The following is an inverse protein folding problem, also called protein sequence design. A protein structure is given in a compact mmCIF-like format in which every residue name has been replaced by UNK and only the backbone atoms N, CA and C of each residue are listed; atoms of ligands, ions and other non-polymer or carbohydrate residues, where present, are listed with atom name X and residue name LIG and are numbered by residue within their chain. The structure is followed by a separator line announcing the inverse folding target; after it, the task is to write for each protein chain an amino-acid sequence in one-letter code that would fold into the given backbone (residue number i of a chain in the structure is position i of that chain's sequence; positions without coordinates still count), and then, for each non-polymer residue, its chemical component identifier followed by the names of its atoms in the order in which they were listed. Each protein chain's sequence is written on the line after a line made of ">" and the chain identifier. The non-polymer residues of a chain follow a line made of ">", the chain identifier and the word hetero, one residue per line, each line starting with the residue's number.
data_IF_680291284266
#
_entry.id   IF_680291284266
#
_cell.length_a   1.000
_cell.length_b   1.000
_cell.length_c   1.000
_cell.angle_alpha   90.00
_cell.angle_beta   90.00
_cell.angle_gamma   90.00
#
_symmetry.space_group_name_H-M   'P 1'
#
loop_
_entity.id
_entity.type
_entity.pdbx_description
1 polymer ?
#
# COMPACT_ATOMS: atom_id res chain seq x y z
N UNK A 1 5.89 2.32 7.68
CA UNK A 1 5.30 1.72 8.86
C UNK A 1 6.58 0.80 9.39
N UNK A 2 6.88 1.23 10.83
CA UNK A 2 8.36 0.56 11.39
C UNK A 2 7.86 -0.83 12.30
N UNK A 3 8.14 -1.16 12.59
CA UNK A 3 7.65 -2.15 13.63
C UNK A 3 8.18 -2.21 14.89
N UNK A 4 7.25 -2.25 15.86
CA UNK A 4 7.30 -1.63 17.31
C UNK A 4 9.08 -2.16 17.89
N UNK A 5 10.13 -1.61 18.24
CA UNK A 5 11.09 -1.22 19.34
C UNK A 5 12.40 -1.40 18.08
N UNK A 6 11.59 -0.84 16.56
CA UNK A 6 12.76 -0.40 15.62
C UNK A 6 13.94 1.01 16.30
N UNK A 7 15.44 0.40 16.26
CA UNK A 7 16.11 1.44 16.44
C UNK A 7 16.23 2.66 15.00
N UNK A 8 15.95 3.57 15.88
CA UNK A 8 15.75 5.20 14.64
C UNK A 8 17.39 5.05 14.25
N UNK A 9 18.21 5.11 15.07
CA UNK A 9 19.38 5.03 14.23
C UNK A 9 20.23 3.57 13.55
N UNK A 10 19.14 2.56 13.36
CA UNK A 10 19.75 1.29 12.70
C UNK A 10 18.69 0.79 12.12
N UNK A 11 17.71 1.27 11.52
CA UNK A 11 16.69 0.33 10.84
C UNK A 11 16.88 -0.59 9.60
N UNK A 12 17.07 -1.85 10.17
CA UNK A 12 17.06 -2.87 9.11
C UNK A 12 15.26 -2.74 8.16
N UNK A 13 15.56 -3.68 6.57
CA UNK A 13 14.88 -3.90 6.33
C UNK A 13 13.87 -4.28 6.52
N UNK A 14 13.94 -5.28 7.60
CA UNK A 14 12.99 -6.51 8.23
C UNK A 14 12.25 -5.47 9.76
N UNK A 15 12.43 -4.07 9.45
CA UNK A 15 12.00 -3.51 10.23
C UNK A 15 10.61 -2.45 9.81
N UNK A 16 10.84 -2.47 8.47
CA UNK A 16 10.02 -1.70 7.22
C UNK A 16 8.99 -2.65 7.01
N UNK A 17 7.44 -2.37 7.78
CA UNK A 17 6.14 -3.03 7.88
C UNK A 17 5.31 -2.27 6.58
N UNK A 18 4.71 -3.08 5.57
CA UNK A 18 3.43 -2.96 5.35
C UNK A 18 2.21 -2.35 5.91
N UNK A 19 1.66 -1.20 5.48
CA UNK A 19 0.78 -0.48 6.55
C UNK A 19 -0.69 -1.38 6.75
N UNK A 20 -0.98 -2.30 5.31
CA UNK A 20 -2.07 -3.17 4.52
C UNK A 20 -2.28 -4.55 5.76
N UNK A 21 -1.09 -5.39 5.82
CA UNK A 21 -1.05 -6.36 5.97
C UNK A 21 0.00 -6.75 7.17
N UNK A 22 1.04 -5.61 7.73
CA UNK A 22 2.14 -5.94 8.59
C UNK A 22 3.35 -6.80 8.13
N UNK A 23 3.16 -7.06 6.75
CA UNK A 23 4.00 -7.89 6.71
C UNK A 23 5.17 -6.90 6.54
N UNK A 24 6.34 -8.11 6.79
CA UNK A 24 8.09 -7.06 6.38
C UNK A 24 8.06 -7.35 5.11
N UNK A 25 8.86 -6.04 4.76
CA UNK A 25 9.76 -6.11 3.69
C UNK A 25 10.89 -7.02 3.10
N UNK A 26 10.71 -7.65 2.36
CA UNK A 26 11.51 -8.58 1.82
C UNK A 26 12.37 -8.24 0.51
N UNK A 27 13.32 -9.10 0.11
CA UNK A 27 14.02 -8.75 -1.01
C UNK A 27 13.06 -9.49 -2.14
N UNK A 28 12.50 -10.22 -2.36
CA UNK A 28 11.18 -10.55 -3.11
C UNK A 28 10.03 -9.76 -2.99
N UNK A 29 9.72 -8.91 -1.70
CA UNK A 29 8.12 -8.73 -1.63
C UNK A 29 8.38 -6.76 -1.76
N UNK A 30 8.12 -6.50 -3.08
CA UNK A 30 8.57 -4.67 -3.30
C UNK A 30 7.76 -4.12 -2.68
N UNK A 31 7.92 -3.26 -2.27
CA UNK A 31 6.99 -2.10 -1.32
C UNK A 31 7.18 -0.43 -2.08
N UNK A 32 5.78 -0.15 -1.78
CA UNK A 32 6.20 1.61 -2.44
C UNK A 32 5.95 2.21 -0.77
N UNK A 33 6.32 3.22 -0.56
CA UNK A 33 6.70 4.80 -0.07
C UNK A 33 5.85 5.45 -0.08
N UNK A 34 4.84 5.80 0.45
CA UNK A 34 3.69 7.06 0.65
C UNK A 34 4.09 8.28 1.64
N UNK A 35 3.59 9.27 1.80
CA UNK A 35 3.62 9.94 2.85
C UNK A 35 4.06 9.75 4.42
N UNK A 36 4.88 9.72 4.95
CA UNK A 36 5.04 9.92 6.46
C UNK A 36 6.04 8.69 6.89
N UNK A 37 6.51 8.08 5.14
CA UNK A 37 6.98 7.07 5.80
C UNK A 37 5.87 5.21 5.67
N UNK A 38 4.58 5.51 4.92
CA UNK A 38 3.77 4.89 4.90
C UNK A 38 3.94 3.86 3.81
N UNK A 39 3.68 2.63 4.04
CA UNK A 39 4.22 1.49 3.25
C UNK A 39 3.17 0.77 2.61
N UNK A 40 3.29 0.30 1.22
CA UNK A 40 2.02 -0.86 0.62
C UNK A 40 3.03 -1.76 0.20
N UNK A 41 2.53 -3.30 0.25
CA UNK A 41 3.41 -4.23 -0.64
C UNK A 41 2.79 -4.63 -1.72
N UNK A 42 3.22 -5.10 -2.50
CA UNK A 42 2.89 -5.73 -4.34
C UNK A 42 1.98 -6.83 -3.64
N UNK A 43 1.44 -7.02 -3.15
CA UNK A 43 0.44 -7.99 -2.72
C UNK A 43 -0.62 -7.61 -2.21
N UNK A 44 -0.86 -6.30 -1.29
CA UNK A 44 -2.03 -5.36 -0.63
C UNK A 44 -2.13 -4.86 -1.98
N UNK A 45 -1.40 -4.19 -2.82
CA UNK A 45 -1.12 -3.04 -4.06
C UNK A 45 -2.06 -3.83 -4.92
N UNK A 46 -1.89 -5.75 -5.60
CA UNK A 46 -3.01 -5.90 -6.13
C UNK A 46 -4.22 -6.08 -5.97
N UNK A 47 -4.05 -6.35 -4.45
CA UNK A 47 -5.65 -6.58 -4.35
C UNK A 47 -6.63 -5.37 -4.42
N UNK A 48 -5.78 -3.80 -3.58
CA UNK A 48 -7.00 -2.69 -3.85
C UNK A 48 -6.76 -2.48 -5.48
N UNK A 49 -5.56 -3.03 -6.59
CA UNK A 49 -5.87 -2.28 -7.86
C UNK A 49 -6.73 -3.48 -8.46
N UNK A 50 -7.25 -4.34 -7.84
CA UNK A 50 -8.10 -5.51 -8.51
C UNK A 50 -9.36 -4.48 -8.24
N UNK A 51 -9.59 -4.38 -6.95
CA UNK A 51 -11.37 -4.16 -6.68
C UNK A 51 -11.30 -2.56 -7.15
N UNK A 52 -10.23 -1.67 -6.63
CA UNK A 52 -11.01 -0.32 -6.83
C UNK A 52 -10.45 0.13 -8.68
N UNK A 53 -9.60 -0.35 -9.40
CA UNK A 53 -9.50 0.06 -10.64
C UNK A 53 -9.88 -1.35 -11.62
N UNK A 54 -9.87 -2.29 -11.47
CA UNK A 54 -11.08 -3.58 -12.43
C UNK A 54 -12.20 -3.62 -12.47
N UNK A 55 -12.78 -3.74 -11.00
CA UNK A 55 -13.52 -4.36 -10.45
C UNK A 55 -14.85 -2.94 -10.19
N UNK A 56 -13.93 -1.54 -10.47
CA UNK A 56 -14.47 -0.42 -10.39
C UNK A 56 -15.62 -0.51 -8.90
N UNK A 57 -15.13 -1.03 -7.39
CA UNK A 57 -15.98 -1.41 -6.51
C UNK A 57 -15.10 -0.40 -5.80
N UNK A 58 -15.26 -0.29 -4.00
CA UNK A 58 -15.04 -0.06 -3.09
C UNK A 58 -15.06 -0.61 -1.83
N UNK A 59 -14.70 -0.45 -0.72
CA UNK A 59 -14.91 -1.51 -0.01
C UNK A 59 -14.81 -0.12 1.69
N UNK A 60 -13.90 0.96 1.11
CA UNK A 60 -13.70 1.76 2.22
C UNK A 60 -15.01 2.26 3.02
N UNK A 61 -14.98 2.66 4.09
CA UNK A 61 -15.61 4.04 4.51
C UNK A 61 -16.13 5.29 3.83
N UNK A 62 -16.95 5.85 3.41
CA UNK A 62 -17.10 7.20 3.19
C UNK A 62 -16.65 8.37 3.79
N UNK A 63 -15.50 9.30 3.12
CA UNK A 63 -15.00 10.12 3.88
C UNK A 63 -13.54 9.71 4.40
N UNK A 64 -13.36 7.98 4.29
CA UNK A 64 -11.95 8.20 4.84
C UNK A 64 -10.83 8.71 4.53
N UNK A 65 -9.51 8.51 5.35
CA UNK A 65 -8.55 9.04 5.18
C UNK A 65 -7.38 8.16 4.17
N UNK A 66 -6.90 8.23 2.97
CA UNK A 66 -5.69 7.67 2.52
C UNK A 66 -4.85 7.19 3.06
N UNK A 67 -4.40 6.24 3.72
CA UNK A 67 -2.97 5.80 4.60
C UNK A 67 -1.59 6.52 3.65
N UNK A 68 -1.86 6.30 2.16
CA UNK A 68 -0.62 6.97 0.95
C UNK A 68 0.03 8.41 1.17
N UNK A 69 -1.54 9.03 1.10
CA UNK A 69 -1.29 10.40 0.61
C UNK A 69 -2.07 11.38 1.88
N UNK A 70 -2.52 10.91 3.10
CA UNK A 70 -3.19 11.57 4.20
C UNK A 70 -4.40 12.25 3.85
N UNK A 71 -5.04 12.17 2.85
CA UNK A 71 -5.82 13.19 1.89
C UNK A 71 -7.47 12.53 2.31
N UNK A 72 -8.63 12.93 2.21
CA UNK A 72 -10.06 12.75 1.98
C UNK A 72 -10.25 12.79 0.39
N UNK A 73 -10.42 11.89 0.00
CA UNK A 73 -10.54 11.65 -1.38
C UNK A 73 -12.34 11.03 -1.58
N UNK A 74 -12.70 11.71 -2.62
CA UNK A 74 -14.08 10.97 -2.63
C UNK A 74 -14.28 10.01 -3.91
N UNK A 75 -12.93 9.23 -4.45
CA UNK A 75 -13.14 8.52 -5.40
C UNK A 75 -13.16 7.05 -4.56
N UNK A 76 -13.25 6.31 -5.16
CA UNK A 76 -13.23 4.74 -4.59
C UNK A 76 -11.78 4.53 -3.94
N UNK A 77 -11.75 4.10 -2.99
CA UNK A 77 -10.63 3.07 -1.71
C UNK A 77 -10.91 2.25 -1.82
N UNK A 78 -9.86 1.15 -0.94
CA UNK A 78 -9.46 0.42 -0.50
C UNK A 78 -9.61 0.39 1.08
N UNK A 79 -10.13 -0.63 1.86
CA UNK A 79 -9.63 -0.89 3.03
C UNK A 79 -9.18 -2.38 3.42
N UNK A 80 -8.03 -2.09 3.82
CA UNK A 80 -7.54 -3.47 4.28
C UNK A 80 -8.58 -4.31 4.69
N UNK A 81 -8.50 -5.65 4.52
CA UNK A 81 -9.20 -6.47 5.46
C UNK A 81 -8.58 -6.79 6.78
N UNK A 82 -7.30 -7.44 7.00
CA UNK A 82 -6.89 -7.58 7.93
C UNK A 82 -6.70 -6.00 9.03
N UNK A 83 -6.57 -4.75 8.89
CA UNK A 83 -6.07 -3.65 9.14
C UNK A 83 -6.74 -2.55 9.11
N UNK A 84 -8.34 -2.52 9.48
CA UNK A 84 -9.26 -1.46 8.60
C UNK A 84 -8.70 -0.11 9.20
N UNK A 85 -7.80 0.28 9.75
CA UNK A 85 -7.45 1.64 9.75
C UNK A 85 -6.40 2.10 8.49
N UNK A 86 -6.40 0.96 8.02
CA UNK A 86 -5.23 0.95 6.92
C UNK A 86 -6.02 1.38 5.70
N UNK A 87 -6.35 2.21 4.57
CA UNK A 87 -6.83 2.58 3.43
C UNK A 87 -5.88 3.57 2.43
N UNK A 88 -6.31 2.92 1.13
CA UNK A 88 -5.61 3.55 0.03
C UNK A 88 -6.68 4.20 -1.37
N UNK A 89 -6.51 5.39 -1.48
CA UNK A 89 -7.23 6.21 -2.53
C UNK A 89 -7.16 5.32 -3.95
N UNK A 90 -8.10 5.35 -4.89
CA UNK A 90 -7.61 4.65 -6.16
C UNK A 90 -6.21 5.90 -7.12
N UNK A 91 -6.18 7.19 -6.70
CA UNK A 91 -5.28 7.81 -6.69
C UNK A 91 -4.14 7.51 -6.38
N UNK A 92 -4.17 7.18 -5.18
CA UNK A 92 -2.39 6.38 -5.01
C UNK A 92 -2.40 4.67 -5.48
N UNK A 93 -3.43 3.92 -5.43
CA UNK A 93 -2.92 2.60 -5.81
C UNK A 93 -3.04 2.87 -7.52
N UNK A 94 -3.17 3.23 -8.66
CA UNK A 94 -2.67 3.89 -9.83
C UNK A 94 -1.59 3.81 -9.91
N UNK A 95 -0.96 5.39 -9.10
CA UNK A 95 0.54 5.86 -9.22
C UNK A 95 1.21 4.73 -8.65
N UNK A 96 1.29 3.89 -7.50
CA UNK A 96 1.79 2.73 -6.72
C UNK A 96 1.99 1.62 -8.23
N UNK A 97 0.53 1.45 -8.83
CA UNK A 97 0.89 0.44 -9.55
C UNK A 97 1.25 0.26 -11.01
N UNK A 98 1.82 1.64 -11.68
CA UNK A 98 2.07 2.45 -12.14
C UNK A 98 3.88 2.42 -12.31
N UNK A 99 3.85 2.84 -11.22
CA UNK A 99 5.53 2.73 -10.50
C UNK A 99 6.31 1.47 -10.43
N UNK A 100 5.20 0.78 -9.46
CA UNK A 100 5.68 -0.91 -9.30
C UNK A 100 5.74 -1.38 -10.45
N UNK A 101 5.01 -1.27 -11.38
CA UNK A 101 5.11 -1.81 -12.59
C UNK A 101 6.07 -1.97 -13.85
N UNK A 102 6.90 -0.77 -13.42
CA UNK A 102 8.12 -0.07 -14.21
C UNK A 102 9.64 -0.59 -13.81
N UNK A 103 9.55 -1.14 -12.51
CA UNK A 103 10.59 -1.22 -11.59
C UNK A 103 10.94 -2.23 -12.52
N UNK A 104 12.46 -2.64 -12.36
CA UNK A 104 13.25 -3.87 -13.00
C UNK A 104 13.81 -4.75 -12.16
N UNK A 105 13.80 -4.43 -11.17
CA UNK A 105 14.03 -5.04 -10.24
C UNK A 105 13.42 -6.43 -9.36
N UNK A 106 11.91 -6.16 -9.32
CA UNK A 106 10.71 -6.77 -8.96
C UNK A 106 9.97 -7.27 -10.25
N UNK A 107 9.95 -8.44 -10.54
CA UNK A 107 8.53 -8.79 -11.79
C UNK A 107 7.59 -8.14 -11.61
N UNK A 108 6.82 -7.61 -10.40
CA UNK A 108 5.87 -7.50 -10.13
C UNK A 108 4.87 -6.53 -11.68
N UNK A 109 3.44 -7.11 -11.94
CA UNK A 109 2.89 -6.75 -12.58
C UNK A 109 1.45 -6.24 -12.64
N UNK A 110 1.06 -5.44 -13.22
CA UNK A 110 -0.42 -4.90 -12.90
C UNK A 110 -1.29 -6.12 -12.96
N UNK A 111 -2.81 -6.18 -11.98
CA UNK A 111 -3.10 -7.35 -12.53
C UNK A 111 -4.10 -6.60 -13.51
N UNK A 112 -4.58 -7.85 -14.41
CA UNK A 112 -5.52 -8.07 -15.29
C UNK A 112 -7.04 -8.69 -15.02
#
# INVERSE_FOLDING_TARGET
>A
MHRPGTNPDNVQQSDVLCDFCRREWTDDLPVIEGHQGSIICGHCLALAYRLIVLNKSGNAPEGAKCTMCLEHRAELAWQSPAYPEAVICKRCTNQAAATLSKDKDYNWQKPQ
#
